data_IF_516618792534
#
_entry.id   IF_516618792534
#
_cell.length_a   1.000
_cell.length_b   1.000
_cell.length_c   1.000
_cell.angle_alpha   90.00
_cell.angle_beta   90.00
_cell.angle_gamma   90.00
#
_symmetry.space_group_name_H-M   'P 1'
#
loop_
_entity.id
_entity.type
_entity.pdbx_description
1 polymer ?
#
# COMPACT_ATOMS: atom_id res chain seq x y z
N UNK A 1 -8.04 15.16 10.95
CA UNK A 1 -8.46 13.89 10.73
C UNK A 1 -7.62 12.69 10.99
N UNK A 2 -6.51 12.79 9.85
CA UNK A 2 -5.51 11.96 9.58
C UNK A 2 -4.49 11.23 11.20
N UNK A 3 -4.40 12.81 11.74
CA UNK A 3 -3.80 12.58 12.94
C UNK A 3 -4.56 11.92 14.52
N UNK A 4 -5.51 12.23 14.31
CA UNK A 4 -6.79 11.77 14.48
C UNK A 4 -6.87 10.03 14.88
N UNK A 5 -6.62 9.72 13.43
CA UNK A 5 -7.15 7.88 13.28
C UNK A 5 -5.82 7.67 13.70
N UNK A 6 -4.98 8.50 13.51
CA UNK A 6 -3.72 7.37 13.79
C UNK A 6 -3.32 7.72 15.12
N UNK A 7 -3.91 8.15 15.93
CA UNK A 7 -3.85 8.26 17.23
C UNK A 7 -4.70 7.43 17.78
N UNK A 8 -5.89 7.09 17.84
CA UNK A 8 -6.78 6.41 17.77
C UNK A 8 -6.08 4.84 17.78
N UNK A 9 -5.78 4.76 16.44
CA UNK A 9 -5.21 3.26 16.31
C UNK A 9 -3.94 2.60 16.63
N UNK A 10 -3.34 3.67 17.00
CA UNK A 10 -1.81 3.60 17.47
C UNK A 10 -2.44 3.62 18.91
N UNK A 11 -3.41 4.49 19.69
CA UNK A 11 -3.82 4.38 21.22
C UNK A 11 -4.39 2.56 21.31
N UNK A 12 -5.05 1.96 20.45
CA UNK A 12 -5.42 0.88 20.83
C UNK A 12 -4.56 -0.30 21.10
N UNK A 13 -3.63 0.16 19.67
CA UNK A 13 -2.16 -0.89 19.61
C UNK A 13 -1.60 -0.93 20.95
N UNK A 14 -1.70 0.55 22.04
CA UNK A 14 -1.00 0.36 23.36
C UNK A 14 -1.64 -0.30 24.71
N UNK A 15 -2.98 -0.60 24.16
CA UNK A 15 -3.88 -1.31 25.02
C UNK A 15 -3.53 -2.89 25.17
N UNK A 16 -2.86 -3.46 24.27
CA UNK A 16 -2.55 -4.81 24.33
C UNK A 16 -1.06 -4.78 25.04
N UNK A 17 -1.83 -5.89 26.20
CA UNK A 17 -0.76 -6.32 27.37
C UNK A 17 1.07 -6.86 26.69
N UNK A 18 1.69 -6.63 27.41
CA UNK A 18 3.42 -6.64 27.08
C UNK A 18 3.37 -7.81 26.34
N UNK A 19 2.66 -8.97 27.08
CA UNK A 19 3.22 -10.73 26.66
C UNK A 19 2.45 -10.58 25.03
N UNK A 20 1.97 -9.44 24.43
CA UNK A 20 1.14 -10.04 23.09
C UNK A 20 2.38 -8.53 22.09
N UNK A 21 2.96 -8.29 22.65
CA UNK A 21 4.02 -7.19 22.22
C UNK A 21 4.29 -7.39 20.39
N UNK A 22 4.73 -8.64 20.43
CA UNK A 22 4.60 -8.92 18.14
C UNK A 22 3.29 -8.35 18.16
N UNK A 23 2.00 -8.39 18.71
CA UNK A 23 1.01 -8.24 17.70
C UNK A 23 0.87 -6.79 17.74
N UNK A 24 1.55 -6.06 18.29
CA UNK A 24 1.49 -4.38 18.70
C UNK A 24 1.50 -3.69 17.00
N UNK A 25 2.21 -3.70 16.21
CA UNK A 25 2.10 -3.51 15.54
C UNK A 25 1.11 -3.89 14.00
N UNK A 26 1.03 -4.85 13.80
CA UNK A 26 -0.59 -5.21 13.21
C UNK A 26 -1.75 -4.55 13.84
N UNK A 27 -2.16 -4.81 15.22
CA UNK A 27 -3.23 -3.80 15.67
C UNK A 27 -2.87 -2.75 15.05
N UNK A 28 -2.10 -1.79 15.13
CA UNK A 28 -1.94 -0.70 14.65
C UNK A 28 -2.34 0.02 13.25
N UNK A 29 -1.68 -0.95 12.74
CA UNK A 29 -1.73 -1.13 11.27
C UNK A 29 -3.38 -1.40 10.46
N UNK A 30 -3.61 -2.32 11.16
CA UNK A 30 -4.95 -2.62 10.71
C UNK A 30 -6.13 -1.77 11.56
N UNK A 31 -6.31 -1.02 12.50
CA UNK A 31 -6.90 -0.45 13.38
C UNK A 31 -6.68 1.20 12.37
N UNK A 32 -5.79 1.56 12.04
CA UNK A 32 -5.49 2.43 11.46
C UNK A 32 -6.29 2.19 9.62
N UNK A 33 -5.95 1.07 9.56
CA UNK A 33 -6.42 1.37 7.70
C UNK A 33 -8.13 1.41 8.51
N UNK A 34 -8.48 0.62 9.16
CA UNK A 34 -10.19 0.51 9.33
C UNK A 34 -10.97 1.47 9.89
N UNK A 35 -10.29 2.54 10.60
CA UNK A 35 -10.76 4.08 10.94
C UNK A 35 -10.25 4.67 9.79
N UNK A 36 -9.52 4.54 8.75
CA UNK A 36 -9.43 5.50 7.88
C UNK A 36 -10.66 5.34 6.55
N UNK A 37 -11.00 3.88 6.40
CA UNK A 37 -12.54 3.60 5.47
C UNK A 37 -13.44 3.75 6.47
N UNK A 38 -13.57 3.21 7.44
CA UNK A 38 -14.49 4.34 8.52
C UNK A 38 -14.92 6.04 8.01
N UNK A 39 -13.84 6.28 8.19
CA UNK A 39 -13.80 7.89 7.95
C UNK A 39 -14.02 8.40 6.28
N UNK A 40 -13.54 7.88 5.86
CA UNK A 40 -14.14 7.55 4.31
C UNK A 40 -15.51 7.76 3.73
N UNK A 41 -16.36 6.61 4.65
CA UNK A 41 -17.51 6.47 4.50
C UNK A 41 -18.67 7.92 4.91
N UNK A 42 -18.37 8.90 5.63
CA UNK A 42 -18.63 9.93 6.47
C UNK A 42 -18.53 11.27 5.39
N UNK A 43 -19.50 11.76 4.58
CA UNK A 43 -19.79 12.37 3.28
C UNK A 43 -19.33 13.37 3.95
N UNK A 44 -19.62 14.18 4.90
CA UNK A 44 -18.51 15.62 5.57
C UNK A 44 -16.83 15.47 5.05
N UNK A 45 -16.49 14.26 5.63
CA UNK A 45 -14.98 13.85 5.06
C UNK A 45 -14.84 14.07 3.75
N UNK A 46 -15.08 12.87 3.10
CA UNK A 46 -15.22 13.02 1.68
C UNK A 46 -15.52 13.90 0.88
N UNK A 47 -16.20 14.78 1.19
CA UNK A 47 -15.98 16.03 0.17
C UNK A 47 -15.35 17.22 0.69
N UNK A 48 -14.15 16.58 1.53
CA UNK A 48 -12.89 18.02 1.64
C UNK A 48 -12.08 17.92 0.98
N UNK A 49 -11.76 19.01 -0.04
CA UNK A 49 -11.05 19.42 -1.29
C UNK A 49 -9.55 19.15 -0.97
N UNK A 50 -9.21 18.76 -1.50
CA UNK A 50 -7.55 18.64 -1.89
C UNK A 50 -6.82 17.97 -0.81
N UNK A 51 -7.59 17.00 0.06
CA UNK A 51 -7.24 15.84 1.03
C UNK A 51 -6.02 15.14 0.17
N UNK A 52 -6.47 14.42 -0.74
CA UNK A 52 -5.79 13.94 -2.26
C UNK A 52 -4.57 14.43 -2.34
N UNK A 53 -4.52 15.63 -2.55
CA UNK A 53 -2.91 16.96 -3.14
C UNK A 53 -2.14 16.80 -2.02
N UNK A 54 -3.02 17.14 -0.58
CA UNK A 54 -1.63 16.73 1.18
C UNK A 54 -1.50 15.60 1.16
N UNK A 55 -2.15 14.80 1.03
CA UNK A 55 -1.51 13.10 1.17
C UNK A 55 -0.85 13.05 0.06
N UNK A 56 -0.58 13.31 -0.80
CA UNK A 56 0.41 13.12 -2.13
C UNK A 56 1.71 13.69 -1.37
N UNK A 57 1.63 15.19 -1.32
CA UNK A 57 3.05 15.74 -0.11
C UNK A 57 3.29 15.12 0.33
N UNK A 58 2.63 14.44 1.86
CA UNK A 58 3.09 13.71 3.18
C UNK A 58 3.93 12.84 2.64
N UNK A 59 3.50 11.66 1.74
CA UNK A 59 3.59 10.41 1.11
C UNK A 59 5.16 10.94 0.82
N UNK A 60 5.42 12.21 -0.26
CA UNK A 60 6.71 12.48 -0.95
C UNK A 60 7.42 12.11 0.14
N UNK A 61 7.28 13.80 1.04
CA UNK A 61 8.05 14.45 2.32
C UNK A 61 8.55 12.75 3.10
N UNK A 62 7.70 11.73 3.57
CA UNK A 62 7.41 10.79 4.01
C UNK A 62 8.81 9.57 3.83
N UNK A 63 8.69 9.73 2.42
CA UNK A 63 9.73 8.83 1.40
C UNK A 63 10.82 8.93 1.32
N UNK A 64 10.92 10.48 1.58
CA UNK A 64 12.23 11.26 1.10
C UNK A 64 13.24 11.39 2.72
N UNK A 65 12.75 11.67 3.82
CA UNK A 65 13.06 11.32 4.85
C UNK A 65 13.17 9.57 5.24
N UNK A 66 12.54 8.75 4.96
CA UNK A 66 13.05 7.34 5.14
C UNK A 66 14.02 6.97 4.28
N UNK A 67 14.10 7.92 2.77
CA UNK A 67 15.53 7.28 2.26
C UNK A 67 16.77 7.90 2.65
N UNK A 68 16.92 9.11 2.95
CA UNK A 68 17.47 9.64 4.08
C UNK A 68 18.32 9.30 5.09
N UNK A 69 17.44 8.61 5.92
CA UNK A 69 17.60 7.55 7.24
C UNK A 69 18.18 6.45 6.89
N UNK A 70 18.55 5.79 5.16
CA UNK A 70 18.80 4.49 5.08
C UNK A 70 20.29 4.66 4.81
N UNK A 71 21.02 3.28 5.32
CA UNK A 71 21.95 3.11 5.41
C UNK A 71 22.25 2.18 4.23
N UNK A 72 23.02 3.10 3.39
CA UNK A 72 23.05 2.38 1.69
C UNK A 72 24.19 1.63 2.11
N UNK A 73 25.04 1.10 2.73
CA UNK A 73 26.04 0.30 3.26
C UNK A 73 25.37 -0.88 3.48
N UNK A 74 24.44 -0.68 4.33
CA UNK A 74 23.73 -1.83 4.79
C UNK A 74 23.08 -2.72 3.12
N UNK A 75 22.63 -2.29 2.58
CA UNK A 75 22.22 -2.98 1.14
C UNK A 75 22.95 -3.76 0.78
N UNK A 76 24.28 -3.98 0.85
CA UNK A 76 24.91 -4.09 0.65
C UNK A 76 25.66 -5.58 0.98
N UNK A 77 25.29 -5.92 2.23
CA UNK A 77 25.33 -6.91 2.79
C UNK A 77 25.05 -8.56 2.49
N UNK A 78 25.69 -9.36 3.03
CA UNK A 78 25.75 -10.64 1.93
C UNK A 78 24.14 -11.21 2.51
N UNK A 79 23.57 -10.65 3.58
CA UNK A 79 21.95 -11.05 3.98
C UNK A 79 20.80 -10.43 3.31
N UNK A 80 21.26 -9.03 3.11
CA UNK A 80 20.52 -8.63 2.01
C UNK A 80 20.33 -8.84 0.97
N UNK A 81 21.44 -9.53 0.46
CA UNK A 81 21.19 -10.01 -1.25
C UNK A 81 20.10 -11.08 -1.32
N UNK A 82 20.00 -12.23 -0.12
CA UNK A 82 18.88 -13.20 -0.20
C UNK A 82 17.82 -12.21 -0.64
N UNK A 83 17.36 -11.53 0.44
CA UNK A 83 16.39 -10.63 0.44
C UNK A 83 15.64 -9.46 -0.91
N UNK A 84 16.84 -9.45 -1.76
CA UNK A 84 16.46 -8.34 -2.81
C UNK A 84 16.44 -9.47 -3.77
N UNK A 85 17.05 -10.47 -3.80
CA UNK A 85 16.55 -12.05 -4.64
C UNK A 85 15.41 -12.64 -4.87
N UNK A 86 14.75 -12.40 -3.51
CA UNK A 86 13.49 -12.70 -2.80
C UNK A 86 12.69 -11.59 -3.28
N UNK A 87 12.64 -10.84 -3.01
CA UNK A 87 11.48 -9.05 -3.52
C UNK A 87 11.79 -9.55 -4.93
N UNK A 88 12.67 -9.54 -5.43
CA UNK A 88 12.97 -9.56 -7.04
C UNK A 88 12.07 -10.61 -8.05
N UNK A 89 12.24 -11.99 -7.15
CA UNK A 89 10.69 -13.13 -7.97
C UNK A 89 9.85 -12.70 -7.16
N UNK A 90 9.36 -12.64 -6.34
CA UNK A 90 8.56 -12.29 -6.08
C UNK A 90 7.54 -10.87 -6.85
N UNK A 91 8.09 -9.90 -7.17
CA UNK A 91 7.69 -8.74 -7.74
C UNK A 91 7.69 -9.38 -9.39
N UNK A 92 8.55 -10.07 -10.03
CA UNK A 92 8.75 -10.08 -11.24
C UNK A 92 7.83 -11.34 -11.56
N UNK A 93 7.48 -12.33 -10.66
CA UNK A 93 6.91 -13.46 -10.93
C UNK A 93 4.73 -12.94 -10.56
N UNK A 94 5.07 -11.89 -10.43
CA UNK A 94 3.44 -11.53 -9.65
C UNK A 94 2.98 -10.74 -11.04
N UNK A 95 3.87 -10.20 -11.63
CA UNK A 95 4.09 -9.26 -12.73
C UNK A 95 3.41 -10.24 -14.27
N UNK A 96 3.98 -11.43 -14.22
CA UNK A 96 3.77 -12.47 -14.98
C UNK A 96 2.46 -13.08 -14.70
N UNK A 97 2.20 -13.23 -13.43
CA UNK A 97 0.56 -13.84 -13.41
C UNK A 97 -0.61 -12.76 -13.29
N UNK A 98 -0.01 -11.29 -13.47
CA UNK A 98 -0.84 -10.55 -13.95
C UNK A 98 -1.25 -10.02 -15.32
N UNK A 99 -0.06 -10.54 -16.13
CA UNK A 99 0.16 -10.02 -17.24
C UNK A 99 -0.92 -11.61 -18.25
N UNK A 100 -0.46 -12.73 -17.44
CA UNK A 100 -1.61 -14.36 -17.85
C UNK A 100 -3.06 -14.01 -17.39
N UNK A 101 -3.47 -13.37 -16.19
CA UNK A 101 -5.01 -13.39 -15.73
C UNK A 101 -5.17 -11.88 -16.99
N UNK A 102 -4.57 -11.22 -16.69
CA UNK A 102 -5.13 -9.78 -17.99
C UNK A 102 -5.99 -10.27 -19.55
N UNK A 103 -4.63 -11.56 -19.51
CA UNK A 103 -4.96 -12.20 -21.08
C UNK A 103 -6.22 -12.59 -20.69
N UNK A 104 -6.65 -13.87 -19.49
CA UNK A 104 -7.53 -14.56 -19.39
C UNK A 104 -8.75 -13.29 -19.65
N UNK A 105 -8.51 -12.68 -18.93
CA UNK A 105 -9.98 -12.23 -18.21
C UNK A 105 -10.03 -10.94 -19.79
N UNK A 106 -9.21 -10.79 -20.65
CA UNK A 106 -9.10 -9.69 -21.59
C UNK A 106 -9.26 -8.59 -21.35
N UNK A 107 -8.55 -8.27 -20.17
CA UNK A 107 -8.22 -6.85 -20.31
C UNK A 107 -7.11 -6.08 -20.87
N UNK A 108 -7.98 -4.59 -21.44
CA UNK A 108 -6.96 -3.95 -21.91
C UNK A 108 -5.60 -3.55 -21.63
N UNK A 109 -4.54 -3.06 -22.58
CA UNK A 109 -3.32 -3.19 -22.05
C UNK A 109 -3.58 -1.32 -21.26
N UNK A 110 -4.06 -0.86 -21.55
CA UNK A 110 -4.10 0.63 -20.59
C UNK A 110 -4.46 0.41 -19.03
N UNK A 111 -5.85 -0.56 -18.98
CA UNK A 111 -6.17 -0.92 -17.43
C UNK A 111 -4.90 -1.76 -16.70
N UNK A 112 -4.70 -2.65 -17.83
CA UNK A 112 -3.62 -3.67 -17.37
C UNK A 112 -2.50 -2.66 -16.77
N UNK A 113 -1.72 -1.72 -17.87
CA UNK A 113 -0.86 -1.03 -16.99
C UNK A 113 -1.02 -0.04 -15.83
N UNK A 114 -2.07 0.86 -15.91
CA UNK A 114 -2.64 1.33 -14.55
C UNK A 114 -2.27 1.08 -13.51
N UNK A 115 -3.36 0.00 -13.50
CA UNK A 115 -3.48 -1.04 -11.84
C UNK A 115 -2.20 -2.02 -12.12
N UNK A 116 -0.86 -2.34 -12.69
CA UNK A 116 0.23 -2.70 -12.30
C UNK A 116 0.86 -1.30 -11.83
N UNK A 117 0.85 -0.25 -11.98
CA UNK A 117 0.97 1.02 -11.67
C UNK A 117 0.78 1.41 -10.24
N UNK A 118 -0.48 1.42 -10.32
CA UNK A 118 -1.19 1.46 -9.01
C UNK A 118 -0.92 1.07 -7.73
N UNK A 119 -0.75 -0.86 -8.30
CA UNK A 119 -0.04 -1.74 -7.11
C UNK A 119 1.52 -1.16 -6.73
N UNK A 120 2.40 -1.34 -8.15
CA UNK A 120 3.70 -0.84 -7.67
C UNK A 120 4.17 0.50 -6.91
N UNK A 121 3.19 1.48 -7.49
CA UNK A 121 3.70 2.72 -7.21
C UNK A 121 2.97 3.80 -6.04
N UNK A 122 1.68 3.23 -5.79
CA UNK A 122 0.38 3.97 -4.94
C UNK A 122 -0.06 5.03 -5.95
N UNK A 123 -1.55 4.92 -5.41
CA UNK A 123 -2.65 5.86 -5.87
C UNK A 123 -1.87 7.29 -6.30
N UNK A 124 -0.79 8.01 -5.86
CA UNK A 124 -0.48 9.28 -6.29
C UNK A 124 0.12 8.96 -7.49
N UNK A 125 0.80 7.71 -8.04
CA UNK A 125 1.30 7.97 -9.51
C UNK A 125 0.28 7.51 -10.27
N UNK A 126 -0.98 7.17 -9.97
CA UNK A 126 -1.88 6.83 -11.14
C UNK A 126 -2.14 8.51 -11.97
N UNK A 127 -2.39 9.22 -11.76
CA UNK A 127 -2.63 10.44 -12.43
C UNK A 127 -1.56 10.59 -13.81
N UNK A 128 -0.19 10.60 -12.99
CA UNK A 128 0.84 10.27 -13.74
C UNK A 128 1.02 9.05 -15.01
N UNK A 129 0.77 8.28 -14.50
CA UNK A 129 1.19 7.35 -15.51
C UNK A 129 -0.22 7.31 -16.46
N UNK A 130 -1.84 7.67 -15.80
CA UNK A 130 -3.00 8.14 -17.12
C UNK A 130 -2.11 8.60 -17.97
N UNK A 131 -2.14 10.17 -17.46
CA UNK A 131 -1.30 10.88 -18.58
C UNK A 131 -0.24 10.49 -19.54
N UNK A 132 0.98 9.86 -18.95
CA UNK A 132 1.69 8.69 -19.79
C UNK A 132 1.25 8.30 -21.08
N UNK A 133 -0.04 7.41 -20.58
CA UNK A 133 -0.91 7.15 -21.68
C UNK A 133 -1.88 7.43 -22.38
N UNK A 134 -1.64 8.87 -22.17
CA UNK A 134 -2.87 9.85 -22.75
C UNK A 134 -4.37 9.54 -22.41
N UNK A 135 -4.75 8.37 -21.60
CA UNK A 135 -5.93 7.78 -21.12
C UNK A 135 -6.60 8.23 -19.90
N UNK A 136 -7.34 9.12 -19.69
CA UNK A 136 -7.82 9.59 -18.22
C UNK A 136 -8.76 8.70 -17.59
N UNK A 137 -9.60 8.14 -19.02
CA UNK A 137 -10.19 7.08 -18.60
C UNK A 137 -9.94 5.80 -17.47
N UNK A 138 -8.92 5.83 -17.62
CA UNK A 138 -8.54 4.72 -16.84
C UNK A 138 -7.83 4.90 -14.82
N UNK A 139 -7.93 5.99 -15.25
CA UNK A 139 -7.45 6.98 -13.42
C UNK A 139 -8.47 6.04 -12.25
N UNK A 140 -9.91 5.66 -13.12
CA UNK A 140 -10.45 5.57 -12.03
C UNK A 140 -10.70 4.02 -11.36
N UNK A 141 -9.92 3.44 -12.79
CA UNK A 141 -9.95 1.99 -12.28
C UNK A 141 -8.41 1.77 -11.48
N UNK A 142 -7.28 2.72 -12.07
CA UNK A 142 -6.36 2.65 -10.85
C UNK A 142 -6.75 3.18 -9.69
N UNK A 143 -7.03 3.82 -9.21
CA UNK A 143 -7.37 4.26 -8.03
C UNK A 143 -8.03 3.11 -6.95
N UNK A 144 -8.93 2.69 -7.51
CA UNK A 144 -10.35 2.18 -7.19
C UNK A 144 -9.64 0.83 -6.63
N UNK A 145 -8.64 -0.10 -8.00
CA UNK A 145 -7.96 -0.88 -7.89
C UNK A 145 -7.02 -1.14 -6.74
N UNK A 146 -6.06 -0.21 -6.61
CA UNK A 146 -5.44 0.38 -5.49
C UNK A 146 -6.06 0.24 -4.51
N UNK A 147 -7.02 0.99 -4.25
CA UNK A 147 -7.34 1.23 -2.76
C UNK A 147 -8.00 -0.34 -2.00
N UNK A 148 -8.82 -1.18 -3.48
CA UNK A 148 -9.28 -2.35 -2.95
C UNK A 148 -8.45 -3.53 -2.56
N UNK A 149 -6.83 -3.75 -3.16
CA UNK A 149 -5.86 -3.88 -3.02
C UNK A 149 -5.24 -3.51 -2.00
N UNK A 150 -5.16 -2.46 -0.95
CA UNK A 150 -4.54 -1.92 0.12
C UNK A 150 -5.54 -2.43 1.24
N UNK A 151 -6.84 -2.60 1.20
CA UNK A 151 -7.68 -2.78 1.97
C UNK A 151 -7.27 -4.52 2.12
N UNK A 152 -7.57 -5.30 0.95
CA UNK A 152 -7.49 -6.73 1.26
C UNK A 152 -6.16 -7.07 1.99
N UNK A 153 -5.12 -6.61 0.79
CA UNK A 153 -3.61 -7.19 1.40
C UNK A 153 -3.00 -6.74 2.56
N UNK A 154 -3.50 -5.74 3.63
CA UNK A 154 -2.94 -5.56 5.18
C UNK A 154 -3.93 -6.44 5.68
N UNK A 155 -4.65 -7.12 5.02
CA UNK A 155 -5.64 -8.31 6.39
C UNK A 155 -5.31 -9.44 5.62
N UNK A 156 -4.77 -9.73 4.89
CA UNK A 156 -4.55 -11.03 4.20
C UNK A 156 -3.27 -11.38 4.68
N UNK A 157 -2.56 -10.21 3.90
CA UNK A 157 -0.66 -9.82 4.43
C UNK A 157 -0.43 -10.41 5.78
N UNK A 158 -1.37 -9.36 6.65
CA UNK A 158 -1.09 -9.46 7.73
C UNK A 158 -1.47 -11.02 8.55
N UNK A 159 -2.41 -11.28 8.39
CA UNK A 159 -2.82 -12.78 8.85
C UNK A 159 -2.13 -14.19 8.43
N UNK A 160 -1.77 -14.05 6.72
CA UNK A 160 -0.69 -15.30 6.14
C UNK A 160 0.85 -15.01 7.13
N UNK A 161 1.45 -13.44 7.90
CA UNK A 161 2.32 -13.59 8.20
C UNK A 161 1.98 -14.47 9.32
N UNK A 162 1.20 -14.27 10.02
CA UNK A 162 1.31 -15.14 11.81
C UNK A 162 0.98 -16.18 11.13
N UNK A 163 0.13 -16.45 10.57
CA UNK A 163 -0.10 -18.18 9.86
C UNK A 163 1.28 -18.89 9.97
N UNK A 164 1.76 -18.06 8.95
CA UNK A 164 3.32 -18.78 8.88
C UNK A 164 4.61 -18.78 9.81
N UNK A 165 4.31 -17.96 10.82
CA UNK A 165 5.09 -17.83 12.04
C UNK A 165 4.64 -19.07 13.18
N UNK A 166 3.67 -20.19 12.92
CA UNK A 166 3.40 -20.55 13.48
C UNK A 166 4.20 -22.04 13.24
N UNK A 167 4.62 -22.48 12.21
CA UNK A 167 5.62 -23.11 11.37
C UNK A 167 6.95 -23.30 10.85
#
# INVERSE_FOLDING_TARGET
LTVLIAAAGGGLSMLIPPEYGQYRNAVAVLSITTFGILASLVRQINTIEKTFQLGMYLIIVLSLAVASSSNLMTAFSPGMFDLIMFITWCYFGSLILHIILAKIFRIDADNFLITSAAFIFSPPFVPLVANALRNKDVIVTGITGCIIGYVLFNYLGTTLAYFLQRF
#
